data_IF_327688991860
#
_entry.id   IF_327688991860
#
_cell.length_a   1.000
_cell.length_b   1.000
_cell.length_c   1.000
_cell.angle_alpha   90.00
_cell.angle_beta   90.00
_cell.angle_gamma   90.00
#
_symmetry.space_group_name_H-M   'P 1'
#
loop_
_entity.id
_entity.type
_entity.pdbx_description
1 polymer ?
#
# COMPACT_ATOMS: atom_id res chain seq x y z
N UNK A 1 -9.50 -18.84 4.91
CA UNK A 1 -8.93 -20.11 4.54
C UNK A 1 -8.86 -20.72 6.01
N UNK A 2 -7.96 -20.39 6.68
CA UNK A 2 -7.25 -21.31 7.82
C UNK A 2 -8.71 -21.72 8.89
N UNK A 3 -9.66 -20.64 8.84
CA UNK A 3 -10.70 -20.97 10.23
C UNK A 3 -11.27 -22.17 9.25
N UNK A 4 -11.58 -22.18 7.99
CA UNK A 4 -12.27 -23.28 7.43
C UNK A 4 -11.41 -24.81 7.49
N UNK A 5 -10.20 -24.37 7.80
CA UNK A 5 -9.23 -25.93 7.05
C UNK A 5 -9.11 -26.60 8.10
N UNK A 6 -9.17 -25.32 9.73
CA UNK A 6 -9.54 -25.92 10.88
C UNK A 6 -10.84 -26.57 11.11
N UNK A 7 -11.85 -25.99 10.73
CA UNK A 7 -13.06 -26.73 11.28
C UNK A 7 -12.97 -28.45 9.64
N UNK A 8 -12.32 -28.47 8.90
CA UNK A 8 -12.43 -29.34 7.85
C UNK A 8 -11.64 -30.68 8.65
N UNK A 9 -11.01 -30.28 9.73
CA UNK A 9 -10.39 -31.66 10.33
C UNK A 9 -11.24 -32.62 11.34
N UNK A 10 -11.80 -33.94 10.55
CA UNK A 10 -12.18 -34.77 11.02
C UNK A 10 -12.81 -34.79 12.38
N UNK A 11 -14.14 -35.64 13.06
CA UNK A 11 -14.45 -35.75 13.91
C UNK A 11 -13.97 -37.27 14.61
N UNK A 12 -14.00 -38.14 13.38
CA UNK A 12 -12.96 -39.39 13.53
C UNK A 12 -11.91 -39.54 13.75
N UNK A 13 -10.77 -38.26 14.07
CA UNK A 13 -9.81 -38.00 14.40
C UNK A 13 -8.93 -38.84 15.41
N UNK A 14 -7.73 -38.76 15.36
CA UNK A 14 -6.88 -39.63 16.40
C UNK A 14 -6.29 -39.03 17.15
N UNK A 15 -6.05 -38.86 18.78
CA UNK A 15 -5.87 -38.32 19.43
C UNK A 15 -4.99 -37.35 19.02
N UNK A 16 -3.76 -37.86 18.65
CA UNK A 16 -3.04 -36.40 18.20
C UNK A 16 -3.30 -35.18 16.94
N UNK A 17 -4.17 -35.80 16.19
CA UNK A 17 -5.45 -34.80 15.41
C UNK A 17 -5.95 -34.24 16.14
N UNK A 18 -6.69 -34.26 17.48
CA UNK A 18 -7.91 -33.41 18.22
C UNK A 18 -6.15 -32.79 18.93
N UNK A 19 -5.83 -33.16 19.70
CA UNK A 19 -4.79 -32.26 19.80
C UNK A 19 -3.85 -30.82 19.11
N UNK A 20 -3.48 -31.69 17.51
CA UNK A 20 -3.37 -30.39 16.88
C UNK A 20 -4.63 -29.38 16.36
N UNK A 21 -5.59 -29.80 16.16
CA UNK A 21 -7.01 -29.17 16.26
C UNK A 21 -7.32 -28.14 17.04
N UNK A 22 -6.56 -28.88 18.41
CA UNK A 22 -7.07 -27.86 19.45
C UNK A 22 -6.04 -26.44 19.69
N UNK A 23 -4.64 -26.57 19.46
CA UNK A 23 -3.86 -26.29 18.76
C UNK A 23 -4.23 -25.17 17.67
N UNK A 24 -4.47 -25.14 16.91
CA UNK A 24 -4.86 -24.59 16.39
C UNK A 24 -6.29 -23.88 16.34
N UNK A 25 -6.97 -23.89 16.84
CA UNK A 25 -7.76 -22.95 16.66
C UNK A 25 -7.72 -22.35 18.23
N UNK A 26 -6.65 -22.00 19.46
CA UNK A 26 -5.83 -21.68 20.22
C UNK A 26 -5.09 -20.70 19.69
N UNK A 27 -4.30 -21.27 18.74
CA UNK A 27 -3.12 -20.08 17.86
C UNK A 27 -4.28 -19.54 17.24
N UNK A 28 -4.84 -19.67 16.38
CA UNK A 28 -6.21 -18.64 15.46
C UNK A 28 -6.66 -17.81 16.37
N UNK A 29 -6.90 -18.08 17.50
CA UNK A 29 -7.90 -17.16 18.67
C UNK A 29 -6.55 -16.16 19.08
N UNK A 30 -5.78 -16.20 19.60
CA UNK A 30 -4.54 -15.51 19.74
C UNK A 30 -4.12 -14.43 18.45
N UNK A 31 -3.97 -14.91 17.31
CA UNK A 31 -4.12 -14.09 16.54
C UNK A 31 -4.60 -13.08 15.99
N UNK A 32 -6.24 -14.17 16.03
CA UNK A 32 -7.12 -13.34 15.49
C UNK A 32 -7.29 -11.87 16.29
N UNK A 33 -6.83 -11.97 18.15
CA UNK A 33 -6.74 -10.66 19.28
C UNK A 33 -6.26 -9.98 18.85
N UNK A 34 -5.25 -10.10 18.30
CA UNK A 34 -4.32 -9.53 17.80
C UNK A 34 -4.37 -8.54 16.77
N UNK A 35 -4.78 -9.20 15.59
CA UNK A 35 -5.01 -8.31 14.24
C UNK A 35 -5.88 -7.58 14.35
N UNK A 36 -7.06 -8.05 15.72
CA UNK A 36 -8.47 -6.58 16.14
C UNK A 36 -7.80 -5.49 16.67
N UNK A 37 -6.47 -5.66 17.45
CA UNK A 37 -5.74 -5.25 18.17
C UNK A 37 -5.39 -3.74 17.37
N UNK A 38 -4.55 -4.35 16.20
CA UNK A 38 -3.61 -4.02 15.32
C UNK A 38 -4.86 -2.94 14.49
N UNK A 39 -5.69 -3.49 13.89
CA UNK A 39 -7.09 -2.76 13.12
C UNK A 39 -7.30 -1.71 13.81
N UNK A 40 -7.52 -1.66 15.21
CA UNK A 40 -8.03 -0.63 16.00
C UNK A 40 -7.07 0.38 15.87
N UNK A 41 -5.78 0.09 16.26
CA UNK A 41 -4.89 1.44 16.44
C UNK A 41 -4.96 1.96 14.88
N UNK A 42 -4.66 1.12 13.97
CA UNK A 42 -4.91 1.59 12.37
C UNK A 42 -5.91 2.66 12.01
N UNK A 43 -7.05 2.31 12.64
CA UNK A 43 -8.31 2.88 12.61
C UNK A 43 -8.19 4.20 13.20
N UNK A 44 -8.01 4.37 14.37
CA UNK A 44 -7.94 5.42 15.47
C UNK A 44 -6.56 6.23 14.28
N UNK A 45 -5.53 5.82 14.43
CA UNK A 45 -4.52 6.38 13.06
C UNK A 45 -5.24 7.05 11.83
N UNK A 46 -5.98 6.51 11.03
CA UNK A 46 -6.84 6.91 9.83
C UNK A 46 -7.82 7.95 10.00
N UNK A 47 -8.41 7.67 10.99
CA UNK A 47 -9.77 8.88 11.74
C UNK A 47 -9.06 10.33 12.22
N UNK A 48 -7.42 10.45 12.21
CA UNK A 48 -7.12 11.26 13.05
C UNK A 48 -6.49 12.34 12.02
N UNK A 49 -6.12 11.10 10.85
CA UNK A 49 -5.49 12.31 9.62
C UNK A 49 -6.79 12.89 8.73
N UNK A 50 -8.01 12.78 9.52
CA UNK A 50 -9.20 13.85 9.00
C UNK A 50 -9.36 13.37 7.02
N UNK A 51 -8.61 12.59 6.32
CA UNK A 51 -8.75 12.52 5.19
C UNK A 51 -10.06 12.38 4.40
N UNK A 52 -10.50 11.26 5.49
CA UNK A 52 -11.63 10.85 4.80
C UNK A 52 -13.04 11.42 5.23
N UNK A 53 -12.80 12.74 5.76
CA UNK A 53 -13.78 13.46 5.87
C UNK A 53 -13.91 14.59 4.82
N UNK A 54 -12.18 15.28 4.17
CA UNK A 54 -12.28 15.96 3.19
C UNK A 54 -12.18 15.66 2.06
N UNK A 55 -12.37 14.16 1.73
CA UNK A 55 -12.20 13.61 0.44
C UNK A 55 -13.57 12.61 0.56
N UNK A 56 -14.72 13.20 0.35
CA UNK A 56 -15.99 12.33 0.29
C UNK A 56 -15.94 11.07 -0.90
N UNK A 57 -15.82 11.49 -1.91
CA UNK A 57 -15.61 10.72 -2.87
C UNK A 57 -14.24 9.71 -3.22
N UNK A 58 -13.67 10.31 -2.16
CA UNK A 58 -12.59 8.67 -2.20
C UNK A 58 -12.79 7.40 -1.14
N UNK A 59 -12.17 6.37 -1.60
CA UNK A 59 -12.46 5.00 -1.16
C UNK A 59 -11.96 5.47 0.19
N UNK A 60 -13.23 4.87 1.33
CA UNK A 60 -12.79 5.10 2.89
C UNK A 60 -12.98 3.33 3.53
N UNK A 61 -12.20 2.64 2.65
CA UNK A 61 -12.12 1.26 3.25
C UNK A 61 -10.85 0.39 4.48
N UNK A 62 -10.80 1.10 5.38
CA UNK A 62 -9.76 1.26 6.00
C UNK A 62 -9.81 -0.64 6.79
N UNK A 63 -10.95 -1.19 6.62
CA UNK A 63 -10.58 -3.12 6.68
C UNK A 63 -9.83 -3.55 5.87
N UNK A 64 -10.28 -3.23 4.47
CA UNK A 64 -9.34 -3.85 3.33
C UNK A 64 -8.30 -3.37 3.25
N UNK A 65 -7.95 -1.85 3.57
CA UNK A 65 -6.48 -1.58 3.50
C UNK A 65 -5.42 -2.83 4.81
N UNK A 66 -6.44 -2.47 5.75
CA UNK A 66 -5.64 -3.18 7.12
C UNK A 66 -5.44 -4.77 6.39
N UNK A 67 -6.43 -5.47 5.54
CA UNK A 67 -6.19 -6.76 5.17
C UNK A 67 -5.34 -7.02 4.68
N UNK A 68 -4.74 -6.37 3.52
CA UNK A 68 -3.67 -6.00 2.53
C UNK A 68 -2.19 -6.48 3.79
N UNK A 69 -2.14 -5.81 4.92
CA UNK A 69 -1.49 -5.69 5.43
C UNK A 69 -1.20 -7.32 6.31
N UNK A 70 -2.18 -7.94 6.03
CA UNK A 70 -1.79 -9.17 6.60
C UNK A 70 -1.03 -10.59 6.29
N UNK A 71 -0.11 -10.16 5.15
CA UNK A 71 0.75 -10.98 4.42
C UNK A 71 1.90 -11.20 5.25
N UNK A 72 2.04 -10.34 6.16
CA UNK A 72 3.12 -10.12 7.26
C UNK A 72 2.45 -11.49 8.01
N UNK A 73 2.53 -12.44 8.32
CA UNK A 73 1.85 -13.54 8.59
C UNK A 73 2.07 -13.49 10.16
N UNK A 74 3.40 -13.37 10.08
CA UNK A 74 4.24 -13.93 11.64
C UNK A 74 3.46 -13.16 12.72
N UNK A 75 3.16 -13.62 13.91
CA UNK A 75 2.83 -12.39 15.04
C UNK A 75 3.74 -11.63 15.09
N UNK A 76 4.77 -12.26 15.57
CA UNK A 76 5.76 -11.00 16.13
C UNK A 76 5.85 -9.76 15.26
N UNK A 77 5.36 -9.58 13.95
CA UNK A 77 4.87 -8.23 12.99
C UNK A 77 4.20 -7.67 13.11
N UNK A 78 3.74 -7.37 14.62
CA UNK A 78 2.25 -6.70 14.60
C UNK A 78 2.44 -5.23 14.17
N UNK A 79 3.47 -4.71 14.67
CA UNK A 79 3.77 -2.95 13.91
C UNK A 79 4.22 -2.79 12.39
N UNK A 80 4.83 -3.92 12.15
CA UNK A 80 4.79 -3.72 10.84
C UNK A 80 3.60 -3.95 9.72
N UNK A 81 2.61 -4.57 10.52
CA UNK A 81 1.31 -4.38 10.11
C UNK A 81 0.64 -3.70 9.87
N UNK A 82 0.58 -2.72 11.21
CA UNK A 82 -0.36 -1.44 11.34
C UNK A 82 0.84 -0.19 10.59
N UNK A 83 1.90 -0.26 10.36
CA UNK A 83 2.50 0.46 9.38
C UNK A 83 2.13 0.25 8.21
N UNK A 84 2.13 -0.86 7.35
CA UNK A 84 1.90 -1.48 6.12
C UNK A 84 0.73 -1.03 5.83
N UNK A 85 -0.64 -1.18 6.80
CA UNK A 85 -1.79 -0.50 6.67
C UNK A 85 -1.73 1.11 6.21
N UNK A 86 -1.07 1.88 6.79
CA UNK A 86 -1.07 3.33 7.00
C UNK A 86 -0.30 3.74 5.36
N UNK A 87 0.57 2.73 4.98
CA UNK A 87 1.05 2.95 3.52
C UNK A 87 -0.07 2.38 2.39
N UNK A 88 -0.39 1.47 2.81
CA UNK A 88 -1.42 0.70 1.71
C UNK A 88 -2.54 1.71 1.65
N UNK A 89 -3.25 2.66 2.95
CA UNK A 89 -4.51 3.34 2.75
C UNK A 89 -3.93 4.65 1.96
N UNK A 90 -2.45 5.37 2.52
CA UNK A 90 -1.89 6.32 1.52
C UNK A 90 -1.72 6.02 0.43
N UNK A 91 -1.56 5.10 -0.93
CA UNK A 91 -1.61 4.50 -2.04
C UNK A 91 -2.80 4.53 -2.69
N UNK A 92 -3.90 3.75 -1.86
CA UNK A 92 -5.24 4.08 -2.37
C UNK A 92 -5.77 5.54 -2.43
N UNK A 93 -5.48 6.29 -1.45
CA UNK A 93 -5.94 7.64 -1.33
C UNK A 93 -5.28 8.42 -2.34
N UNK A 94 -4.13 8.49 -2.48
CA UNK A 94 -2.88 8.95 -3.95
C UNK A 94 -4.14 8.96 -5.05
N UNK A 95 -4.25 7.33 -5.31
CA UNK A 95 -4.65 6.82 -6.15
C UNK A 95 -6.18 7.63 -6.51
N UNK A 96 -7.11 7.62 -5.87
CA UNK A 96 -8.00 8.59 -5.70
C UNK A 96 -8.40 10.05 -6.45
N UNK A 97 -7.19 10.56 -5.51
CA UNK A 97 -6.55 11.89 -5.69
C UNK A 97 -6.18 12.19 -7.28
N UNK A 98 -5.29 11.26 -8.22
CA UNK A 98 -5.01 11.26 -9.20
C UNK A 98 -6.38 10.70 -10.06
N UNK A 99 -7.28 9.96 -10.14
CA UNK A 99 -8.49 9.60 -10.79
C UNK A 99 -9.91 10.49 -10.71
N UNK A 100 -9.85 10.80 -9.52
CA UNK A 100 -11.64 11.56 -9.32
C UNK A 100 -11.59 12.62 -8.88
N UNK A 101 -10.41 13.61 -8.03
CA UNK A 101 -10.08 14.55 -7.67
C UNK A 101 -9.43 15.53 -8.40
N UNK A 102 -7.91 15.49 -8.53
CA UNK A 102 -7.38 16.05 -9.15
C UNK A 102 -7.27 16.85 -10.34
N UNK A 103 -7.29 18.23 -10.89
CA UNK A 103 -7.34 18.69 -11.97
C UNK A 103 -5.21 18.43 -12.54
N UNK A 104 -5.44 17.79 -13.82
CA UNK A 104 -3.87 17.75 -14.44
C UNK A 104 -3.14 18.46 -14.04
N UNK A 105 -3.07 19.95 -14.10
CA UNK A 105 -2.23 21.10 -13.23
C UNK A 105 -2.32 20.63 -12.00
N UNK A 106 -3.51 20.93 -11.39
CA UNK A 106 -2.88 20.15 -9.81
C UNK A 106 -2.28 18.80 -9.57
N UNK A 107 -2.35 17.90 -9.95
CA UNK A 107 -1.46 17.06 -10.19
C UNK A 107 0.01 16.82 -10.47
N UNK A 108 0.46 17.68 -11.45
CA UNK A 108 1.53 18.29 -11.94
C UNK A 108 2.24 18.80 -10.77
N UNK A 109 1.89 19.66 -9.76
CA UNK A 109 2.28 20.34 -8.76
C UNK A 109 2.72 19.25 -8.03
N UNK A 110 1.25 18.87 -7.55
CA UNK A 110 1.45 17.34 -6.42
C UNK A 110 2.66 16.71 -6.56
N UNK A 111 3.06 16.21 -7.91
CA UNK A 111 3.99 15.16 -7.98
C UNK A 111 4.92 15.70 -7.85
N UNK A 112 5.24 16.91 -8.39
CA UNK A 112 6.49 17.85 -7.94
C UNK A 112 6.91 18.42 -6.87
N UNK A 113 5.94 18.09 -5.80
CA UNK A 113 5.89 18.23 -4.43
C UNK A 113 6.18 17.20 -3.67
N UNK A 114 6.28 16.03 -4.12
CA UNK A 114 6.68 14.85 -3.30
C UNK A 114 8.28 14.52 -4.41
N UNK A 115 8.07 14.78 -5.20
CA UNK A 115 9.65 14.54 -6.39
C UNK A 115 10.68 15.52 -5.31
N UNK A 116 10.61 16.82 -5.10
CA UNK A 116 11.26 17.79 -4.64
C UNK A 116 11.34 17.10 -2.69
N UNK A 117 10.48 16.59 -2.16
CA UNK A 117 10.20 16.20 -0.71
C UNK A 117 9.92 17.75 0.15
N UNK A 118 9.17 18.45 -1.16
CA UNK A 118 9.04 20.32 -0.40
C UNK A 118 7.32 20.43 -0.19
N UNK A 119 7.09 20.68 1.22
CA UNK A 119 6.01 21.22 1.16
C UNK A 119 5.53 22.29 0.46
N UNK A 120 6.82 23.66 0.53
CA UNK A 120 6.44 24.76 -0.30
C UNK A 120 5.90 24.85 -1.46
N UNK A 121 6.67 23.67 -2.07
CA UNK A 121 6.00 23.82 -3.88
C UNK A 121 4.86 23.22 -3.70
N UNK A 122 3.61 23.09 -2.40
CA UNK A 122 2.25 22.57 -2.87
C UNK A 122 1.48 23.77 -2.16
N UNK A 123 1.82 24.56 -1.66
CA UNK A 123 1.04 25.88 -1.13
C UNK A 123 0.20 26.48 -1.92
N UNK A 124 -0.02 26.38 -3.36
CA UNK A 124 -1.32 26.50 -4.27
C UNK A 124 -2.42 25.76 -4.44
N UNK A 125 -1.93 24.19 -3.74
CA UNK A 125 -2.78 23.48 -4.01
C UNK A 125 -4.03 23.43 -2.97
N UNK A 126 -5.15 22.98 -3.63
CA UNK A 126 -6.26 22.86 -2.60
C UNK A 126 -5.80 22.13 -1.21
N UNK A 127 -6.51 22.21 -0.11
CA UNK A 127 -6.73 21.74 1.48
C UNK A 127 -6.19 20.73 1.20
N UNK A 128 -6.72 19.95 0.41
CA UNK A 128 -7.28 18.21 0.75
C UNK A 128 -6.16 17.49 0.44
N UNK A 129 -4.99 17.94 -0.93
CA UNK A 129 -4.13 17.70 -1.46
C UNK A 129 -2.84 18.12 -0.54
N UNK A 130 -2.94 18.93 0.17
CA UNK A 130 -2.56 19.56 1.24
C UNK A 130 -2.29 18.71 2.54
N UNK A 131 -3.26 18.10 2.76
CA UNK A 131 -3.33 17.40 4.07
C UNK A 131 -2.86 16.30 3.63
N UNK A 132 -3.36 15.99 2.76
CA UNK A 132 -2.65 13.86 2.39
C UNK A 132 -1.24 14.50 2.05
N UNK A 133 -0.75 15.19 1.49
CA UNK A 133 0.71 15.72 1.55
C UNK A 133 1.85 15.55 2.92
N UNK A 134 0.59 16.19 3.96
CA UNK A 134 1.51 16.24 5.24
C UNK A 134 1.70 14.85 6.45
N UNK A 135 0.42 14.19 5.60
CA UNK A 135 -0.05 12.87 6.26
C UNK A 135 1.10 11.86 5.67
N UNK A 136 1.36 12.27 4.12
CA UNK A 136 2.82 11.58 3.51
C UNK A 136 3.82 11.13 3.98
N UNK A 137 4.18 12.82 4.41
CA UNK A 137 5.39 13.11 4.81
C UNK A 137 5.73 12.70 6.45
N UNK A 138 4.52 12.78 7.06
CA UNK A 138 4.68 12.63 8.39
C UNK A 138 4.72 11.72 8.70
N UNK A 139 3.84 10.14 7.84
CA UNK A 139 4.27 8.57 8.18
C UNK A 139 5.35 8.14 7.44
N UNK A 140 5.70 8.80 6.59
CA UNK A 140 7.40 8.68 5.87
C UNK A 140 8.30 8.81 6.97
N UNK A 141 8.20 9.99 7.74
CA UNK A 141 9.41 10.04 8.35
C UNK A 141 9.13 9.44 9.84
N UNK A 142 7.95 9.14 10.38
CA UNK A 142 8.05 8.60 11.23
C UNK A 142 8.16 6.61 10.89
N UNK A 143 7.94 6.41 9.92
CA UNK A 143 8.79 5.23 9.11
C UNK A 143 10.10 5.04 9.17
N UNK A 144 10.83 5.86 8.68
CA UNK A 144 12.61 6.24 8.46
C UNK A 144 12.75 5.74 10.10
N UNK A 145 11.95 6.59 10.85
CA UNK A 145 12.62 7.11 12.17
C UNK A 145 12.44 5.71 13.07
N UNK A 146 11.67 4.90 12.99
CA UNK A 146 11.27 3.49 13.24
C UNK A 146 12.41 2.54 13.06
N UNK A 147 12.58 2.28 11.97
CA UNK A 147 13.57 1.47 11.09
C UNK A 147 15.41 1.77 11.42
N UNK A 148 15.50 3.17 11.69
CA UNK A 148 16.57 3.68 12.21
C UNK A 148 16.74 3.41 13.47
N UNK A 149 15.89 3.85 14.29
CA UNK A 149 15.89 3.13 15.72
C UNK A 149 15.86 1.57 16.13
N UNK A 150 15.59 0.80 14.96
CA UNK A 150 15.13 -0.67 15.19
C UNK A 150 16.63 -1.58 14.78
N UNK A 151 17.18 -0.34 13.50
CA UNK A 151 18.36 -1.24 12.76
C UNK A 151 19.29 -1.20 12.45
N UNK A 152 19.54 0.81 13.01
CA UNK A 152 20.48 1.44 12.76
C UNK A 152 20.81 2.11 11.61
N UNK A 153 19.59 2.30 10.58
CA UNK A 153 20.34 2.46 9.15
C UNK A 153 18.69 3.32 8.79
N UNK A 154 18.99 4.62 8.18
CA UNK A 154 17.99 5.61 7.77
C UNK A 154 17.60 5.33 6.68
N UNK A 155 16.55 4.76 6.02
CA UNK A 155 16.13 4.49 4.49
C UNK A 155 15.65 5.85 4.02
N UNK A 156 15.16 6.80 4.55
CA UNK A 156 14.26 8.19 4.22
C UNK A 156 14.51 8.72 2.71
N UNK A 157 15.86 8.36 1.86
CA UNK A 157 15.88 8.55 0.68
C UNK A 157 15.25 7.62 -0.39
N UNK A 158 15.59 6.73 0.63
CA UNK A 158 14.96 5.28 -0.74
C UNK A 158 13.14 5.06 -0.60
N UNK A 159 12.84 5.92 0.19
CA UNK A 159 10.98 5.79 0.71
C UNK A 159 10.90 6.77 0.08
N UNK A 160 11.82 8.08 -0.18
CA UNK A 160 11.05 9.06 -0.93
C UNK A 160 11.26 9.10 -2.71
N UNK A 161 12.09 8.42 -2.64
CA UNK A 161 12.27 7.84 -4.12
C UNK A 161 10.98 6.92 -4.44
N UNK A 162 10.87 6.21 -4.13
CA UNK A 162 10.00 5.24 -4.20
C UNK A 162 8.04 5.74 -4.23
N UNK A 163 8.24 6.79 -3.77
CA UNK A 163 6.98 7.32 -3.59
C UNK A 163 7.15 8.88 -4.89
N UNK A 164 8.13 9.16 -4.90
CA UNK A 164 8.33 9.75 -6.59
C UNK A 164 8.09 9.15 -7.55
N UNK A 165 8.68 7.60 -7.34
CA UNK A 165 8.20 6.77 -9.02
C UNK A 165 6.93 6.45 -8.84
N UNK A 166 5.62 6.21 -7.46
CA UNK A 166 4.60 5.91 -8.25
C UNK A 166 3.71 7.15 -8.38
N UNK A 167 3.77 8.56 -7.51
CA UNK A 167 3.62 10.13 -8.39
C UNK A 167 3.63 9.72 -9.47
N UNK A 168 4.73 9.72 -10.15
CA UNK A 168 5.15 9.56 -11.65
C UNK A 168 4.54 9.02 -12.55
N UNK A 169 4.32 7.70 -11.75
CA UNK A 169 3.02 6.92 -12.60
C UNK A 169 2.02 7.05 -13.03
N UNK A 170 1.03 7.47 -11.57
CA UNK A 170 0.08 7.76 -11.50
C UNK A 170 -0.15 9.16 -12.44
N UNK A 171 0.89 10.02 -12.64
CA UNK A 171 1.15 11.57 -13.31
C UNK A 171 0.99 11.18 -14.85
N UNK A 172 1.27 9.80 -15.24
CA UNK A 172 1.63 9.13 -16.59
C UNK A 172 0.23 8.95 -16.70
N UNK A 173 -0.56 7.96 -16.31
CA UNK A 173 -1.93 7.43 -16.28
C UNK A 173 -3.08 8.61 -16.06
N UNK A 174 -2.89 9.64 -15.85
CA UNK A 174 -3.61 10.95 -15.93
C UNK A 174 -3.54 11.92 -17.03
N UNK A 175 -2.24 11.64 -17.61
CA UNK A 175 -1.83 12.43 -18.53
C UNK A 175 -2.54 11.69 -20.42
N UNK A 176 -2.43 10.33 -19.88
CA UNK A 176 -3.10 9.37 -20.97
C UNK A 176 -4.34 9.62 -21.16
N UNK A 177 -5.30 9.77 -20.05
CA UNK A 177 -6.60 10.19 -19.89
C UNK A 177 -6.80 11.40 -20.25
N UNK A 178 -6.18 12.20 -19.78
CA UNK A 178 -6.35 13.89 -20.51
C UNK A 178 -6.60 13.75 -21.70
N UNK A 179 -5.43 13.29 -22.06
CA UNK A 179 -5.08 13.42 -23.41
C UNK A 179 -5.70 12.56 -24.32
N UNK A 180 -6.54 11.29 -24.07
CA UNK A 180 -7.35 10.13 -24.59
C UNK A 180 -6.46 9.42 -25.33
N UNK A 181 -5.07 9.46 -24.90
CA UNK A 181 -4.42 8.25 -25.58
C UNK A 181 -4.09 7.39 -24.99
N UNK A 182 -4.60 6.30 -26.24
CA UNK A 182 -4.42 4.76 -25.42
C UNK A 182 -3.13 3.91 -25.65
N UNK A 183 -2.00 4.16 -24.89
CA UNK A 183 -0.94 3.10 -24.70
C UNK A 183 -1.20 1.85 -25.05
N UNK A 184 -0.26 1.52 -25.40
CA UNK A 184 0.22 -0.40 -26.00
C UNK A 184 0.22 -0.68 -24.93
N UNK A 185 0.07 -2.34 -25.22
CA UNK A 185 -0.19 -3.10 -23.90
C UNK A 185 1.30 -3.22 -23.02
N UNK A 186 2.16 -3.23 -23.58
CA UNK A 186 3.64 -3.17 -23.09
C UNK A 186 3.76 -1.62 -22.16
N UNK A 187 3.92 -0.48 -23.01
CA UNK A 187 4.03 0.21 -22.44
C UNK A 187 2.47 0.67 -21.42
N UNK A 188 1.64 0.34 -21.32
CA UNK A 188 0.73 0.54 -20.54
C UNK A 188 0.99 -0.36 -18.88
N UNK A 189 1.65 -1.43 -19.25
CA UNK A 189 1.58 -2.68 -18.25
C UNK A 189 3.09 -2.00 -17.79
N UNK A 190 4.21 -1.09 -18.00
CA UNK A 190 5.34 -0.97 -17.58
C UNK A 190 5.01 0.15 -16.58
N UNK A 191 3.80 0.91 -17.23
CA UNK A 191 3.87 2.34 -15.92
C UNK A 191 2.46 1.66 -15.18
N UNK A 192 1.80 0.60 -15.01
CA UNK A 192 0.93 -0.04 -14.57
C UNK A 192 1.59 -0.91 -13.70
N UNK A 193 2.78 -1.56 -13.78
CA UNK A 193 3.33 -1.93 -12.74
C UNK A 193 4.17 -1.08 -11.19
N UNK A 194 4.01 -0.08 -11.77
CA UNK A 194 4.56 1.00 -10.73
C UNK A 194 3.47 1.38 -10.15
N UNK A 195 2.12 1.66 -10.76
CA UNK A 195 1.26 2.70 -10.57
C UNK A 195 0.28 1.75 -9.76
N UNK A 196 0.70 0.15 -9.35
CA UNK A 196 -0.18 -0.52 -9.03
C UNK A 196 0.20 -0.04 -6.80
N UNK A 197 1.64 0.72 -6.83
CA UNK A 197 2.11 0.84 -5.46
C UNK A 197 2.45 -0.09 -5.13
N UNK A 198 2.66 -1.45 -5.47
CA UNK A 198 3.28 -2.67 -5.02
C UNK A 198 5.24 -2.78 -4.57
N UNK A 199 5.54 -1.78 -5.62
CA UNK A 199 6.91 -1.10 -4.85
C UNK A 199 7.02 -1.10 -3.80
N UNK A 200 6.09 0.63 -3.39
CA UNK A 200 6.12 1.12 -2.38
C UNK A 200 5.75 0.03 -1.22
N UNK A 201 5.01 -1.03 -1.33
CA UNK A 201 4.72 -1.72 -0.33
C UNK A 201 5.53 -2.22 0.08
N UNK A 202 6.51 -3.20 -0.82
CA UNK A 202 7.35 -4.30 -0.64
C UNK A 202 8.46 -3.65 -0.55
N UNK A 203 9.08 -2.34 -0.52
CA UNK A 203 10.25 -1.58 0.28
C UNK A 203 9.93 -1.42 1.85
N UNK A 204 9.02 -1.21 1.55
CA UNK A 204 8.51 -0.42 3.15
C UNK A 204 8.58 -1.95 4.07
N UNK A 205 7.77 -3.01 3.74
CA UNK A 205 7.88 -4.49 4.23
C UNK A 205 9.52 -4.84 4.37
N UNK A 206 10.23 -4.44 3.19
CA UNK A 206 11.86 -5.21 3.61
C UNK A 206 12.29 -4.48 4.56
N UNK A 207 12.59 -3.06 4.76
CA UNK A 207 13.11 -2.17 5.00
C UNK A 207 12.54 -2.66 7.17
N UNK A 208 11.46 -2.88 7.04
CA UNK A 208 11.32 -3.17 8.33
C UNK A 208 11.77 -4.66 8.98
N UNK A 209 11.74 -5.68 8.36
CA UNK A 209 12.33 -6.75 8.75
C UNK A 209 13.79 -6.95 9.17
N UNK A 210 14.17 -5.58 9.10
CA UNK A 210 15.79 -5.76 9.32
C UNK A 210 16.67 -6.00 8.44
N UNK A 211 16.36 -6.40 7.11
CA UNK A 211 16.78 -6.92 5.90
C UNK A 211 18.01 -5.75 5.46
N UNK A 212 19.37 -5.57 5.58
CA UNK A 212 20.10 -4.91 5.31
C UNK A 212 20.08 -5.04 3.61
N UNK A 213 20.37 -3.72 3.50
CA UNK A 213 20.57 -2.81 1.94
C UNK A 213 21.97 -3.20 1.20
N UNK A 214 22.29 -4.89 1.17
CA UNK A 214 22.88 -4.67 0.20
C UNK A 214 21.86 -4.92 -0.98
N UNK A 215 20.44 -4.65 -0.73
CA UNK A 215 19.52 -5.15 -2.25
C UNK A 215 19.27 -3.63 -2.59
N UNK A 216 19.97 -2.36 -1.97
CA UNK A 216 19.07 -1.16 -2.30
C UNK A 216 19.38 -0.38 -3.43
N UNK A 217 20.26 -0.49 -4.15
CA UNK A 217 20.17 -0.29 -6.00
C UNK A 217 19.60 -1.24 -6.28
N UNK A 218 19.00 -2.35 -6.47
CA UNK A 218 18.59 -3.26 -7.54
C UNK A 218 17.09 -2.79 -7.18
N UNK A 219 16.66 -2.92 -5.96
CA UNK A 219 14.92 -2.60 -5.74
C UNK A 219 14.85 -1.19 -6.48
N UNK A 220 15.72 -0.09 -6.72
CA UNK A 220 15.32 1.28 -6.97
C UNK A 220 15.76 1.44 -8.75
N UNK A 221 16.59 0.30 -9.19
CA UNK A 221 16.68 0.41 -11.03
C UNK A 221 15.50 -0.06 -11.59
N UNK A 222 15.44 0.19 -12.73
CA UNK A 222 14.19 -0.39 -13.38
C UNK A 222 14.51 -2.00 -13.59
N UNK A 223 15.58 -2.74 -13.29
CA UNK A 223 15.81 -3.93 -13.38
C UNK A 223 15.58 -4.42 -11.94
N UNK A 224 14.68 -4.31 -10.84
CA UNK A 224 14.35 -4.62 -9.89
C UNK A 224 13.96 -6.33 -10.39
N UNK A 225 14.39 -7.28 -9.39
CA UNK A 225 14.68 -8.58 -9.76
C UNK A 225 13.14 -8.94 -10.10
N UNK A 226 13.30 -9.98 -10.97
CA UNK A 226 12.37 -10.57 -11.85
C UNK A 226 10.84 -10.82 -10.81
N UNK A 227 10.70 -11.10 -9.45
CA UNK A 227 9.75 -11.37 -8.41
C UNK A 227 8.63 -9.92 -8.13
N UNK A 228 9.90 -8.54 -8.02
CA UNK A 228 8.92 -7.50 -7.71
C UNK A 228 8.22 -7.06 -8.67
N UNK A 229 8.63 -6.99 -9.69
CA UNK A 229 8.35 -7.06 -11.16
C UNK A 229 6.76 -7.88 -11.51
N UNK A 230 6.71 -9.00 -11.51
CA UNK A 230 6.34 -10.12 -11.43
C UNK A 230 5.24 -9.95 -10.32
N UNK A 231 5.62 -10.13 -9.47
CA UNK A 231 4.38 -9.63 -8.52
C UNK A 231 3.23 -8.23 -8.62
N UNK A 232 3.91 -7.13 -9.13
CA UNK A 232 3.37 -6.08 -9.52
C UNK A 232 2.87 -6.47 -10.52
N UNK A 233 2.88 -6.79 -11.51
CA UNK A 233 2.25 -7.56 -12.64
C UNK A 233 1.45 -8.42 -12.69
N UNK A 234 1.33 -9.23 -11.57
CA UNK A 234 0.07 -10.40 -11.37
C UNK A 234 -0.68 -8.83 -10.55
N UNK A 235 -0.29 -8.03 -9.66
CA UNK A 235 -1.17 -7.13 -9.08
C UNK A 235 -2.32 -6.71 -9.80
N UNK A 236 -1.19 -6.05 -10.76
CA UNK A 236 -1.99 -4.99 -12.33
C UNK A 236 -2.97 -5.80 -12.92
N UNK A 237 -2.93 -6.88 -12.93
CA UNK A 237 -3.04 -7.91 -13.88
C UNK A 237 -5.26 -8.51 -13.56
N UNK A 238 -4.60 -8.87 -12.07
CA UNK A 238 -5.79 -9.78 -11.45
C UNK A 238 -6.62 -8.43 -11.00
N UNK A 239 -6.12 -6.94 -10.87
CA UNK A 239 -7.04 -5.84 -10.43
C UNK A 239 -7.50 -5.18 -11.58
N UNK A 240 -7.20 -5.57 -13.31
CA UNK A 240 -7.81 -4.80 -14.26
C UNK A 240 -8.66 -6.31 -14.95
N UNK A 241 -8.52 -7.20 -14.43
CA UNK A 241 -9.15 -8.06 -14.71
C UNK A 241 -10.76 -8.44 -13.64
N UNK A 242 -10.45 -7.82 -12.77
CA UNK A 242 -11.85 -7.68 -11.37
C UNK A 242 -12.35 -6.83 -12.26
N UNK A 243 -11.85 -5.52 -12.50
CA UNK A 243 -12.73 -4.11 -12.84
C UNK A 243 -13.12 -4.51 -13.95
N UNK A 244 -12.73 -5.22 -15.09
CA UNK A 244 -13.40 -5.66 -16.42
C UNK A 244 -14.68 -6.33 -16.21
N UNK A 245 -14.11 -7.46 -15.34
CA UNK A 245 -15.66 -8.11 -15.21
C UNK A 245 -16.76 -7.38 -14.10
N UNK A 246 -16.92 -6.25 -13.67
CA UNK A 246 -17.73 -5.49 -12.73
C UNK A 246 -18.26 -4.51 -13.74
N UNK A 247 -19.49 -5.62 -13.90
CA UNK A 247 -20.48 -4.45 -14.89
C UNK A 247 -21.41 -4.04 -14.15
N UNK A 248 -21.19 -3.19 -13.09
CA UNK A 248 -21.38 -1.95 -12.70
C UNK A 248 -19.85 -0.30 -12.43
N UNK A 249 -19.18 -1.21 -13.00
CA UNK A 249 -17.85 -0.17 -13.62
C UNK A 249 -18.62 1.18 -14.74
N UNK A 250 -17.92 2.46 -14.23
CA UNK A 250 -18.61 3.55 -15.12
C UNK A 250 -17.33 4.28 -15.92
N UNK A 251 -16.09 3.07 -15.94
CA UNK A 251 -15.25 3.39 -17.06
C UNK A 251 -14.55 4.41 -16.46
N UNK A 252 -14.24 4.69 -15.06
CA UNK A 252 -13.54 5.98 -14.68
C UNK A 252 -12.05 5.54 -13.61
N UNK A 253 -11.54 4.21 -13.99
CA UNK A 253 -10.65 3.75 -13.33
C UNK A 253 -9.91 2.64 -14.69
#
# INVERSE_FOLDING_TARGET
>A
MAKQFIGDISSKAKKWECDTKHLAMLDYEIVQSQHKMEAQQFFTWWNNTGLAKEMKLARDQPMKWYIHSAVASDPSHSQLRVNLAKIVSLVYIIDDIFDVYGSLDNLIVFTEAVKRWDYAEAEQLPHYMKSCLRVLFDTTEEFANEIHQAHGFNPISYLQKVWANLFDAFLVEAKWFASKHLPLSDEYLKNGTVSTGMHVFLLHLLFMSGEKANITAEFLTENSRGMVNSAAAMLRLLDDLDSATDETQVGKD
#
